data_IF_758779573178
#
_entry.id   IF_758779573178
#
_cell.length_a   1.000
_cell.length_b   1.000
_cell.length_c   1.000
_cell.angle_alpha   90.00
_cell.angle_beta   90.00
_cell.angle_gamma   90.00
#
_symmetry.space_group_name_H-M   'P 1'
#
loop_
_entity.id
_entity.type
_entity.pdbx_description
1 polymer ?
#
# COMPACT_ATOMS: atom_id res chain seq x y z
N UNK A 1 -30.46 42.29 23.75
CA UNK A 1 -31.32 41.41 22.02
C UNK A 1 -30.23 40.69 22.15
N UNK A 2 -29.00 39.42 22.50
CA UNK A 2 -29.98 38.59 22.69
C UNK A 2 -31.02 37.87 21.42
N UNK A 3 -30.59 36.71 20.53
CA UNK A 3 -30.17 35.46 20.42
C UNK A 3 -29.74 35.09 18.89
N UNK A 4 -29.11 34.42 18.07
CA UNK A 4 -28.55 33.30 18.97
C UNK A 4 -27.48 32.57 17.78
N UNK A 5 -26.34 31.69 18.17
CA UNK A 5 -26.11 30.60 17.33
C UNK A 5 -26.83 29.40 16.47
N UNK A 6 -27.22 28.95 15.35
CA UNK A 6 -27.38 27.86 15.25
C UNK A 6 -26.81 27.08 14.34
N UNK A 7 -25.97 25.95 14.91
CA UNK A 7 -25.41 24.38 14.60
C UNK A 7 -26.11 23.97 13.99
N UNK A 8 -25.92 23.63 12.43
CA UNK A 8 -26.52 22.51 12.05
C UNK A 8 -25.72 21.04 12.26
N UNK A 9 -26.46 20.35 13.18
CA UNK A 9 -26.41 18.75 13.43
C UNK A 9 -25.99 17.93 12.02
N UNK A 10 -25.11 17.10 12.42
CA UNK A 10 -25.13 15.61 11.63
C UNK A 10 -26.53 14.75 11.63
N UNK A 11 -27.02 14.45 10.71
CA UNK A 11 -28.33 13.54 10.82
C UNK A 11 -27.91 11.99 10.42
N UNK A 12 -27.56 11.19 11.37
CA UNK A 12 -26.63 9.84 11.40
C UNK A 12 -28.53 9.08 11.13
N UNK A 13 -28.65 8.52 10.01
CA UNK A 13 -30.08 7.23 10.09
C UNK A 13 -29.26 6.13 10.48
N UNK A 14 -29.23 6.15 11.66
CA UNK A 14 -29.14 4.50 12.07
C UNK A 14 -30.50 3.63 11.88
N UNK A 15 -31.15 3.29 10.75
CA UNK A 15 -32.72 2.62 11.22
C UNK A 15 -32.61 1.26 12.39
N UNK A 16 -32.43 1.55 13.40
CA UNK A 16 -32.47 -0.04 14.45
C UNK A 16 -33.98 0.07 14.37
N UNK A 17 -34.83 -0.69 13.58
CA UNK A 17 -36.50 -0.88 14.53
C UNK A 17 -36.07 -2.05 15.91
N UNK A 18 -36.37 -1.34 16.89
CA UNK A 18 -36.65 -1.97 18.15
C UNK A 18 -38.14 -2.07 18.56
N UNK A 19 -38.92 -3.17 17.80
CA UNK A 19 -40.21 -3.13 18.30
C UNK A 19 -40.46 -3.62 19.58
N UNK A 20 -41.07 -3.33 20.82
CA UNK A 20 -41.22 -3.35 22.16
C UNK A 20 -43.00 -3.77 22.23
N UNK A 21 -43.22 -5.03 22.14
CA UNK A 21 -44.23 -5.86 22.51
C UNK A 21 -45.15 -5.76 23.93
N UNK A 22 -46.16 -4.83 24.08
CA UNK A 22 -46.20 -5.36 25.57
C UNK A 22 -47.19 -6.99 25.98
N UNK A 23 -46.94 -7.04 27.13
CA UNK A 23 -47.95 -8.65 27.71
C UNK A 23 -48.59 -8.63 27.65
N UNK A 24 -49.57 -9.51 26.68
CA UNK A 24 -50.40 -10.25 27.30
C UNK A 24 -50.43 -11.47 26.74
N UNK A 25 -50.87 -12.52 28.01
CA UNK A 25 -51.06 -13.77 27.97
C UNK A 25 -51.90 -14.45 26.97
N UNK A 26 -50.86 -15.49 26.06
CA UNK A 26 -51.78 -16.47 25.14
C UNK A 26 -51.01 -17.79 25.27
N UNK A 27 -51.74 -19.04 25.33
CA UNK A 27 -51.02 -20.40 25.13
C UNK A 27 -49.94 -20.32 23.82
N UNK A 28 -48.88 -21.28 23.84
CA UNK A 28 -48.33 -21.34 23.12
C UNK A 28 -48.69 -22.72 21.75
N UNK A 29 -49.06 -22.09 20.62
CA UNK A 29 -47.81 -23.35 19.26
C UNK A 29 -47.97 -22.94 18.27
N UNK A 30 -47.17 -22.11 17.75
CA UNK A 30 -46.19 -22.01 16.50
C UNK A 30 -45.29 -21.77 16.77
N UNK A 31 -44.28 -22.50 15.83
CA UNK A 31 -42.63 -22.27 15.63
C UNK A 31 -42.44 -21.41 14.93
N UNK A 32 -42.78 -20.06 14.60
CA UNK A 32 -42.81 -18.89 13.87
C UNK A 32 -41.00 -18.99 13.12
N UNK A 33 -40.54 -20.19 12.37
CA UNK A 33 -39.55 -20.10 11.21
C UNK A 33 -39.21 -19.19 10.90
N UNK A 34 -38.90 -17.77 11.02
CA UNK A 34 -38.60 -16.85 10.17
C UNK A 34 -37.82 -17.19 8.99
N UNK A 35 -38.67 -17.77 8.18
CA UNK A 35 -38.23 -18.10 6.59
C UNK A 35 -38.04 -16.97 6.04
N UNK A 36 -36.50 -16.70 6.38
CA UNK A 36 -35.58 -15.84 5.32
C UNK A 36 -35.93 -16.02 3.59
N UNK A 37 -36.89 -15.77 3.13
CA UNK A 37 -37.45 -15.82 2.01
C UNK A 37 -36.26 -15.16 1.09
N UNK A 38 -35.95 -16.48 0.57
CA UNK A 38 -34.35 -16.86 -0.20
C UNK A 38 -35.16 -15.91 -1.74
N UNK A 39 -33.88 -15.12 -1.98
CA UNK A 39 -33.98 -13.70 -2.48
C UNK A 39 -34.31 -14.02 -4.12
N UNK A 40 -35.63 -13.86 -4.88
CA UNK A 40 -35.91 -13.72 -5.95
C UNK A 40 -34.98 -11.93 -6.14
N UNK A 41 -33.82 -12.25 -7.21
CA UNK A 41 -33.54 -10.53 -7.05
C UNK A 41 -32.73 -10.21 -8.24
N UNK A 42 -31.82 -9.49 -8.48
CA UNK A 42 -30.92 -9.08 -9.03
C UNK A 42 -29.66 -9.42 -8.60
N UNK A 43 -28.97 -10.26 -9.20
CA UNK A 43 -27.44 -11.03 -9.50
C UNK A 43 -26.57 -10.34 -10.18
N UNK A 44 -25.84 -9.05 -9.58
CA UNK A 44 -24.78 -8.06 -10.39
C UNK A 44 -23.46 -8.60 -10.50
N UNK A 45 -22.72 -8.56 -11.56
CA UNK A 45 -21.51 -9.22 -11.73
C UNK A 45 -20.80 -8.23 -12.36
N UNK A 46 -19.27 -8.04 -12.16
CA UNK A 46 -18.99 -8.70 -11.38
C UNK A 46 -19.50 -8.37 -10.01
N UNK A 47 -18.58 -9.22 -8.81
CA UNK A 47 -18.83 -8.94 -7.29
C UNK A 47 -18.00 -8.26 -6.79
N UNK A 48 -18.00 -7.47 -5.68
CA UNK A 48 -16.79 -6.86 -4.68
C UNK A 48 -15.72 -6.35 -5.59
N UNK A 49 -16.18 -5.16 -6.57
CA UNK A 49 -15.53 -4.69 -7.75
C UNK A 49 -14.75 -3.14 -7.00
N UNK A 50 -13.30 -3.14 -7.15
CA UNK A 50 -12.34 -2.21 -6.81
C UNK A 50 -11.98 -1.35 -8.09
N UNK A 51 -11.98 0.01 -7.84
CA UNK A 51 -11.80 0.91 -8.90
C UNK A 51 -10.79 1.90 -8.26
N UNK A 52 -10.07 2.65 -9.59
CA UNK A 52 -9.64 3.78 -8.99
C UNK A 52 -10.27 5.34 -9.27
N UNK A 53 -10.16 5.96 -8.45
CA UNK A 53 -11.02 7.64 -8.41
C UNK A 53 -11.05 7.86 -10.09
N UNK A 54 -12.51 8.00 -10.18
CA UNK A 54 -12.74 8.66 -11.70
C UNK A 54 -13.43 7.66 -12.61
N UNK A 55 -12.53 6.47 -12.55
CA UNK A 55 -12.84 4.85 -13.29
C UNK A 55 -14.23 4.35 -13.45
N UNK A 56 -14.67 3.41 -14.12
CA UNK A 56 -16.15 3.08 -14.44
C UNK A 56 -15.96 1.42 -14.51
N UNK A 57 -17.14 1.23 -13.90
CA UNK A 57 -17.63 -0.29 -13.92
C UNK A 57 -18.86 -0.69 -14.43
N UNK A 58 -18.93 -1.65 -15.23
CA UNK A 58 -19.93 -1.75 -15.98
C UNK A 58 -20.51 -3.19 -15.87
N UNK A 59 -21.25 -3.36 -15.16
CA UNK A 59 -21.96 -4.35 -14.65
C UNK A 59 -22.89 -5.44 -15.34
N UNK A 60 -22.72 -6.30 -15.45
CA UNK A 60 -23.83 -7.49 -15.61
C UNK A 60 -25.06 -7.48 -15.14
N UNK A 61 -26.61 -7.94 -15.19
CA UNK A 61 -27.24 -8.23 -14.59
C UNK A 61 -28.44 -9.03 -14.69
N UNK A 62 -28.44 -10.04 -13.90
CA UNK A 62 -29.41 -11.40 -13.78
C UNK A 62 -30.46 -11.46 -13.05
N UNK A 63 -31.31 -11.82 -13.60
CA UNK A 63 -32.74 -11.68 -12.47
C UNK A 63 -32.63 -13.40 -12.18
N UNK A 64 -32.60 -13.97 -10.77
CA UNK A 64 -32.60 -15.26 -10.36
C UNK A 64 -33.79 -15.44 -9.33
N UNK A 65 -34.01 -16.72 -9.94
CA UNK A 65 -35.38 -17.47 -8.61
C UNK A 65 -34.59 -17.22 -7.07
N UNK A 66 -35.82 -18.14 -6.60
CA UNK A 66 -35.51 -18.52 -5.16
C UNK A 66 -34.18 -19.62 -4.70
N UNK A 67 -34.44 -19.99 -5.85
CA UNK A 67 -33.07 -21.04 -6.09
C UNK A 67 -31.67 -20.40 -6.08
N UNK A 68 -31.97 -19.23 -7.06
CA UNK A 68 -30.76 -18.90 -7.39
C UNK A 68 -30.09 -18.81 -9.09
N UNK A 69 -31.56 -19.95 -9.42
CA UNK A 69 -31.29 -20.04 -10.70
C UNK A 69 -32.05 -19.07 -11.50
N UNK A 70 -31.45 -18.60 -12.69
CA UNK A 70 -31.44 -17.38 -13.47
C UNK A 70 -32.97 -17.47 -14.38
N UNK A 71 -33.85 -16.65 -14.03
CA UNK A 71 -35.24 -16.46 -14.58
C UNK A 71 -34.75 -16.90 -16.77
N UNK A 72 -36.04 -17.75 -16.96
CA UNK A 72 -36.13 -17.56 -18.17
C UNK A 72 -37.45 -17.43 -19.17
N UNK A 73 -37.63 -16.52 -19.82
CA UNK A 73 -36.55 -15.62 -20.22
C UNK A 73 -36.83 -14.31 -19.39
N UNK A 74 -35.32 -14.20 -19.37
CA UNK A 74 -34.90 -12.94 -19.05
C UNK A 74 -35.89 -11.80 -19.10
N UNK A 75 -36.12 -10.56 -18.02
CA UNK A 75 -36.70 -9.45 -18.45
C UNK A 75 -36.27 -8.46 -19.74
N UNK A 76 -37.25 -8.23 -20.64
CA UNK A 76 -36.26 -7.49 -21.84
C UNK A 76 -35.78 -5.87 -21.31
N UNK A 77 -36.10 -5.33 -20.47
CA UNK A 77 -35.47 -4.42 -19.58
C UNK A 77 -35.18 -4.63 -18.07
N UNK A 78 -33.26 -4.26 -18.78
CA UNK A 78 -32.29 -4.35 -17.36
C UNK A 78 -33.26 -3.56 -16.10
N UNK A 79 -32.12 -3.86 -15.15
CA UNK A 79 -32.87 -2.96 -13.98
C UNK A 79 -31.73 -1.54 -14.01
N UNK A 80 -32.98 -0.51 -12.73
CA UNK A 80 -31.63 0.55 -13.12
C UNK A 80 -30.85 0.11 -11.67
N UNK A 81 -29.76 0.29 -11.84
CA UNK A 81 -28.36 0.88 -10.79
C UNK A 81 -28.39 1.76 -10.01
N UNK A 82 -27.70 2.33 -9.20
CA UNK A 82 -27.01 2.98 -8.82
C UNK A 82 -26.17 2.80 -7.51
N UNK A 83 -25.91 3.93 -6.52
CA UNK A 83 -24.63 4.15 -5.52
C UNK A 83 -25.30 4.83 -4.17
N UNK A 84 -24.59 4.24 -3.30
CA UNK A 84 -25.12 4.93 -1.93
C UNK A 84 -24.55 6.26 -1.28
N UNK A 85 -23.52 6.52 -2.37
CA UNK A 85 -22.37 7.45 -2.49
C UNK A 85 -23.02 8.28 -3.38
N UNK A 86 -23.10 10.03 -2.50
CA UNK A 86 -23.52 11.01 -3.59
C UNK A 86 -22.29 11.60 -4.60
N UNK A 87 -22.81 11.88 -5.76
CA UNK A 87 -21.63 12.33 -6.47
C UNK A 87 -21.16 10.93 -7.83
N UNK A 88 -22.03 10.29 -7.28
CA UNK A 88 -21.24 8.87 -8.36
C UNK A 88 -21.94 9.29 -9.69
N UNK A 89 -21.82 8.81 -10.94
CA UNK A 89 -22.69 8.33 -12.24
C UNK A 89 -22.86 7.19 -12.43
N UNK A 90 -24.60 7.17 -12.71
CA UNK A 90 -24.63 5.63 -13.03
C UNK A 90 -25.32 5.90 -14.72
N UNK A 91 -24.85 5.53 -15.57
CA UNK A 91 -25.90 5.37 -16.93
C UNK A 91 -25.56 4.02 -17.72
N UNK A 92 -26.83 3.33 -17.64
CA UNK A 92 -27.77 2.25 -17.64
C UNK A 92 -27.22 1.21 -16.14
N UNK A 93 -26.01 0.13 -16.55
CA UNK A 93 -25.27 -0.89 -16.07
C UNK A 93 -24.08 -0.50 -15.25
N UNK A 94 -23.71 0.79 -16.15
CA UNK A 94 -22.18 1.84 -16.07
C UNK A 94 -22.26 2.61 -14.61
N UNK A 95 -21.39 2.27 -13.55
CA UNK A 95 -21.10 3.36 -12.67
C UNK A 95 -19.62 3.98 -12.65
N UNK A 96 -19.82 5.47 -12.40
CA UNK A 96 -18.60 6.17 -12.62
C UNK A 96 -18.28 6.32 -10.88
N UNK A 97 -17.65 6.26 -10.41
CA UNK A 97 -16.92 6.62 -9.12
C UNK A 97 -15.63 7.66 -8.73
N UNK A 98 -16.39 8.44 -8.26
CA UNK A 98 -15.02 9.79 -7.62
C UNK A 98 -14.49 9.49 -5.71
N UNK A 99 -15.64 9.44 -4.94
CA UNK A 99 -14.88 9.80 -3.63
C UNK A 99 -14.38 8.14 -3.24
N UNK A 100 -12.78 7.68 -2.86
CA UNK A 100 -12.75 7.15 -1.95
C UNK A 100 -13.87 6.19 -0.88
N UNK A 101 -13.24 5.02 -1.02
CA UNK A 101 -14.02 4.42 0.06
C UNK A 101 -15.94 3.24 -0.60
N UNK A 102 -15.69 2.37 0.77
CA UNK A 102 -16.64 1.40 0.23
C UNK A 102 -18.15 2.03 -0.25
N UNK A 103 -18.82 1.23 -1.27
CA UNK A 103 -20.20 1.35 -1.97
C UNK A 103 -21.12 -0.08 -1.89
N UNK A 104 -22.12 0.41 -1.51
CA UNK A 104 -23.16 -0.76 -1.99
C UNK A 104 -24.01 -0.20 -3.17
N UNK A 105 -23.87 -1.03 -4.41
CA UNK A 105 -24.29 -0.72 -5.79
C UNK A 105 -25.48 -1.55 -5.39
N UNK A 106 -26.87 -0.69 -5.99
CA UNK A 106 -28.12 -0.91 -5.81
C UNK A 106 -29.04 -1.40 -7.09
N UNK A 107 -29.14 -3.03 -7.19
CA UNK A 107 -30.32 -2.44 -8.82
C UNK A 107 -31.70 -2.28 -8.54
N UNK A 108 -32.17 -2.03 -9.15
CA UNK A 108 -34.11 -2.18 -9.29
C UNK A 108 -34.52 -2.35 -10.80
N UNK A 109 -35.86 -2.84 -10.30
CA UNK A 109 -36.60 -2.81 -11.47
C UNK A 109 -37.97 -3.47 -11.41
N UNK A 110 -39.49 -2.74 -11.69
CA UNK A 110 -40.65 -3.39 -11.84
C UNK A 110 -40.63 -4.47 -13.17
N UNK A 111 -40.65 -5.68 -13.06
CA UNK A 111 -41.12 -7.03 -13.76
C UNK A 111 -42.70 -6.89 -13.71
N UNK A 112 -43.82 -7.20 -14.29
CA UNK A 112 -45.16 -7.63 -14.35
C UNK A 112 -45.73 -6.83 -13.01
N UNK A 113 -45.34 -5.82 -12.85
CA UNK A 113 -45.88 -5.11 -11.22
C UNK A 113 -45.32 -5.43 -10.34
N UNK A 114 -44.17 -6.31 -10.42
CA UNK A 114 -43.05 -6.84 -9.26
C UNK A 114 -42.16 -6.02 -8.53
N UNK A 115 -41.52 -5.41 -7.71
CA UNK A 115 -40.49 -4.83 -8.04
C UNK A 115 -39.28 -6.16 -7.15
N UNK A 116 -37.91 -5.90 -7.74
CA UNK A 116 -37.11 -7.35 -7.71
C UNK A 116 -35.84 -5.98 -7.53
N UNK A 117 -34.90 -6.35 -6.27
CA UNK A 117 -33.98 -6.03 -6.21
C UNK A 117 -32.68 -6.56 -5.94
N UNK A 118 -31.39 -6.15 -6.22
CA UNK A 118 -30.22 -6.79 -5.95
C UNK A 118 -29.02 -5.54 -5.34
N UNK A 119 -27.74 -6.49 -5.30
CA UNK A 119 -27.22 -5.29 -4.52
C UNK A 119 -25.89 -6.35 -4.58
N UNK A 120 -24.55 -5.36 -4.56
CA UNK A 120 -23.47 -5.96 -4.61
C UNK A 120 -22.50 -4.74 -4.20
N UNK A 121 -21.41 -4.73 -3.75
CA UNK A 121 -20.27 -3.84 -3.26
C UNK A 121 -19.76 -3.21 -4.58
N UNK A 122 -19.06 -1.78 -4.10
CA UNK A 122 -17.88 -1.44 -4.80
C UNK A 122 -17.35 -0.96 -4.37
N UNK A 123 -15.63 -0.92 -4.33
CA UNK A 123 -14.61 0.08 -3.69
C UNK A 123 -14.19 0.73 -4.45
N UNK A 124 -13.97 2.05 -4.45
CA UNK A 124 -12.75 2.99 -4.84
C UNK A 124 -11.81 3.44 -3.85
N UNK A 125 -10.82 2.76 -4.28
CA UNK A 125 -9.15 2.54 -3.91
C UNK A 125 -8.83 4.51 -3.86
N UNK A 126 -8.29 4.50 -2.80
CA UNK A 126 -8.06 5.99 -1.98
C UNK A 126 -6.40 5.77 -2.32
N UNK A 127 -5.76 7.24 -1.71
CA UNK A 127 -4.59 7.06 -1.36
C UNK A 127 -3.89 6.16 -0.51
N UNK A 128 -3.06 6.11 -0.64
CA UNK A 128 -2.04 5.08 0.36
C UNK A 128 -2.14 5.91 1.83
N UNK A 129 -2.03 4.96 2.59
CA UNK A 129 -1.90 5.17 4.20
C UNK A 129 -0.92 4.40 4.66
N UNK A 130 -0.59 3.48 3.77
CA UNK A 130 0.91 2.10 4.35
C UNK A 130 1.27 1.89 2.47
N UNK A 131 2.58 1.76 2.73
CA UNK A 131 3.40 0.89 1.39
C UNK A 131 4.19 -0.48 2.24
N UNK A 132 4.34 -0.90 1.32
CA UNK A 132 5.30 -2.26 1.74
C UNK A 132 6.38 -2.17 0.18
N UNK A 133 7.64 -2.65 0.44
CA UNK A 133 8.57 -2.45 -0.67
C UNK A 133 8.90 -3.66 -0.25
N UNK A 134 9.31 -4.69 -1.26
CA UNK A 134 9.84 -5.79 -1.73
C UNK A 134 11.04 -6.13 -2.68
N UNK A 135 12.16 -6.04 -2.35
CA UNK A 135 13.46 -6.38 -3.33
C UNK A 135 13.52 -7.77 -3.64
N UNK A 136 13.53 -8.20 -4.87
CA UNK A 136 13.62 -9.28 -5.66
C UNK A 136 14.67 -10.49 -5.13
N UNK A 137 15.59 -9.90 -4.20
CA UNK A 137 16.73 -10.55 -3.00
C UNK A 137 16.74 -9.53 -2.27
N UNK A 138 17.32 -9.81 -1.28
CA UNK A 138 17.45 -9.23 0.29
C UNK A 138 19.35 -8.84 -0.20
N UNK A 139 20.12 -9.46 -0.64
CA UNK A 139 21.20 -9.45 -0.96
C UNK A 139 21.65 -9.15 -2.47
N UNK A 140 22.75 -8.66 -3.07
CA UNK A 140 23.17 -8.72 -4.36
C UNK A 140 24.93 -8.84 -4.37
N UNK A 141 25.10 -8.99 -5.41
CA UNK A 141 27.02 -8.49 -5.69
C UNK A 141 27.48 -6.97 -5.95
N UNK A 142 27.96 -6.61 -5.50
CA UNK A 142 28.66 -5.31 -6.30
C UNK A 142 28.47 -5.25 -7.99
N UNK A 143 27.79 -4.24 -8.41
CA UNK A 143 27.35 -3.99 -9.88
C UNK A 143 26.40 -4.85 -10.27
N UNK A 144 25.57 -5.29 -9.35
CA UNK A 144 24.50 -5.99 -9.51
C UNK A 144 22.98 -5.22 -9.40
N UNK A 145 22.20 -5.85 -9.83
CA UNK A 145 20.36 -5.22 -9.43
C UNK A 145 19.69 -5.75 -9.17
N UNK A 146 18.72 -4.56 -8.61
CA UNK A 146 17.67 -5.85 -8.49
C UNK A 146 16.05 -4.88 -8.64
N UNK A 147 14.73 -5.77 -8.86
CA UNK A 147 13.80 -5.38 -9.14
C UNK A 147 13.47 -4.90 -7.68
N UNK A 148 12.50 -4.15 -7.38
CA UNK A 148 11.49 -3.41 -6.29
C UNK A 148 10.13 -3.68 -6.74
N UNK A 149 8.94 -4.62 -5.94
CA UNK A 149 8.01 -4.06 -5.92
C UNK A 149 7.51 -3.40 -4.66
N UNK A 150 6.27 -2.50 -5.03
CA UNK A 150 5.70 -1.55 -4.40
C UNK A 150 4.46 -1.96 -4.21
N UNK A 151 4.03 -2.62 -2.83
CA UNK A 151 2.24 -1.68 -2.96
C UNK A 151 2.21 -1.42 -1.68
N UNK A 152 0.72 -0.99 -1.95
CA UNK A 152 -0.16 -0.36 -0.84
C UNK A 152 -0.94 -0.84 -0.13
N UNK A 153 -1.89 -0.21 0.91
CA UNK A 153 -3.09 -0.10 1.55
C UNK A 153 -3.74 1.77 1.57
N UNK A 154 -4.98 1.66 1.24
CA UNK A 154 -5.52 2.87 1.72
C UNK A 154 -6.13 2.90 3.23
N UNK A 155 -6.78 3.83 3.74
CA UNK A 155 -7.50 4.00 5.07
C UNK A 155 -8.63 2.82 5.52
N UNK A 156 -9.20 1.88 3.62
CA UNK A 156 -10.07 1.05 4.37
C UNK A 156 -8.89 -0.17 4.47
N UNK A 157 -7.70 -0.20 3.77
CA UNK A 157 -7.33 -1.41 3.48
C UNK A 157 -7.62 -2.26 2.31
N UNK A 158 -7.88 -1.28 1.37
CA UNK A 158 -8.37 -1.50 -0.07
C UNK A 158 -6.68 -1.53 -0.75
N UNK A 159 -6.51 -2.06 -1.67
CA UNK A 159 -5.15 -2.86 -2.37
C UNK A 159 -4.97 -1.02 -2.59
N UNK A 160 -4.19 -1.02 -2.71
CA UNK A 160 -3.38 0.58 -3.75
C UNK A 160 -2.14 -0.11 -4.81
N UNK A 161 -2.29 0.34 -5.97
CA UNK A 161 -0.74 -0.10 -6.94
C UNK A 161 0.26 0.59 -6.84
N UNK A 162 1.10 0.23 -6.39
CA UNK A 162 2.57 1.15 -6.08
C UNK A 162 3.32 1.13 -7.26
N UNK A 163 2.94 0.78 -8.72
CA UNK A 163 4.52 0.43 -9.98
C UNK A 163 4.24 2.44 -10.28
N UNK A 164 3.57 3.46 -9.32
CA UNK A 164 3.80 4.60 -9.42
C UNK A 164 4.49 5.25 -8.77
N UNK A 165 5.47 4.09 -7.69
CA UNK A 165 6.24 4.81 -6.37
C UNK A 165 7.54 5.40 -7.18
N UNK A 166 8.06 6.44 -6.36
CA UNK A 166 9.69 6.40 -6.76
C UNK A 166 10.70 6.17 -5.81
N UNK A 167 11.74 5.28 -6.13
CA UNK A 167 12.54 4.80 -5.49
C UNK A 167 13.93 6.15 -5.44
N UNK A 168 14.10 6.04 -3.91
CA UNK A 168 15.21 6.90 -3.49
C UNK A 168 16.86 5.73 -2.97
N UNK A 169 17.44 6.20 -2.60
CA UNK A 169 19.02 5.05 -2.34
C UNK A 169 19.76 6.29 -1.20
N UNK A 170 20.33 5.48 -0.06
CA UNK A 170 20.92 6.02 1.03
C UNK A 170 22.04 6.20 0.25
N UNK A 171 23.04 5.71 -0.57
CA UNK A 171 23.72 5.71 -1.44
C UNK A 171 23.65 6.45 -3.36
N UNK A 172 24.41 7.77 -3.00
CA UNK A 172 24.32 8.50 -3.93
C UNK A 172 24.90 8.22 -5.51
N UNK A 173 25.67 6.84 -4.81
CA UNK A 173 26.37 6.11 -6.65
C UNK A 173 25.25 5.37 -6.82
N UNK A 174 24.40 4.91 -6.26
CA UNK A 174 23.03 4.10 -7.15
C UNK A 174 22.55 4.63 -8.11
N UNK A 175 22.27 3.66 -9.08
CA UNK A 175 21.64 3.82 -10.44
C UNK A 175 20.33 3.41 -10.23
N UNK A 176 19.26 4.52 -10.30
CA UNK A 176 17.84 4.05 -10.37
C UNK A 176 17.22 4.29 -11.52
N UNK A 177 16.62 3.01 -12.33
CA UNK A 177 15.76 2.88 -12.93
C UNK A 177 13.90 2.30 -12.99
N UNK A 178 13.17 3.18 -12.74
CA UNK A 178 12.15 3.17 -12.51
C UNK A 178 12.02 2.57 -11.01
N UNK A 179 11.34 1.23 -10.56
CA UNK A 179 11.95 0.17 -10.05
C UNK A 179 12.77 -0.94 -9.83
N UNK A 180 14.10 -0.17 -10.55
CA UNK A 180 15.14 -1.22 -10.38
C UNK A 180 16.08 -0.51 -9.70
N UNK A 181 16.96 -0.98 -9.08
CA UNK A 181 18.21 -0.59 -8.47
C UNK A 181 19.43 -1.46 -8.72
N UNK A 182 20.46 -0.97 -9.58
CA UNK A 182 21.71 -1.15 -9.55
C UNK A 182 23.09 -0.41 -8.43
N UNK A 183 23.55 -1.20 -7.87
CA UNK A 183 24.36 -1.19 -6.97
C UNK A 183 25.71 -1.08 -6.61
N UNK A 184 26.46 -0.01 -7.67
CA UNK A 184 28.09 0.36 -7.70
C UNK A 184 29.31 -0.27 -6.92
N UNK A 185 28.76 -0.03 -5.62
CA UNK A 185 29.13 0.58 -4.06
C UNK A 185 28.99 -1.26 -3.62
N UNK A 186 29.87 -1.44 -2.50
CA UNK A 186 29.54 -2.56 -1.68
C UNK A 186 29.67 -2.04 -0.17
N UNK A 187 28.37 -2.61 0.70
CA UNK A 187 27.63 -1.80 1.97
C UNK A 187 26.18 -2.02 2.14
N UNK A 188 25.67 -1.96 3.45
CA UNK A 188 24.39 -1.94 3.70
C UNK A 188 23.48 -0.56 2.59
N UNK A 189 22.54 -0.63 2.01
CA UNK A 189 21.94 0.67 1.14
C UNK A 189 20.39 0.60 1.27
N UNK A 190 20.16 1.21 2.04
CA UNK A 190 18.35 1.53 2.46
C UNK A 190 17.80 2.00 1.23
N UNK A 191 16.81 1.42 0.23
CA UNK A 191 16.32 1.88 -0.72
C UNK A 191 14.70 2.45 0.12
N UNK A 192 14.33 3.55 -0.26
CA UNK A 192 13.05 4.74 0.27
C UNK A 192 11.86 4.35 -0.99
N UNK A 193 10.86 3.66 -0.83
CA UNK A 193 9.59 3.91 -1.92
C UNK A 193 8.97 5.34 -1.53
N UNK A 194 8.35 5.98 -2.17
CA UNK A 194 7.39 6.97 -2.18
C UNK A 194 6.64 7.10 -3.24
N UNK A 195 5.16 6.79 -2.34
CA UNK A 195 3.84 7.23 -3.31
C UNK A 195 2.88 8.13 -2.79
N UNK A 196 2.34 9.27 -3.24
CA UNK A 196 1.53 10.20 -2.71
C UNK A 196 1.86 10.80 -1.45
N UNK A 197 3.68 11.07 -1.02
CA UNK A 197 3.54 11.49 0.59
C UNK A 197 3.86 10.46 1.27
N UNK A 198 3.31 9.05 1.22
CA UNK A 198 4.01 7.89 2.15
C UNK A 198 5.30 7.51 1.86
N UNK A 199 5.91 6.67 2.63
CA UNK A 199 7.25 6.38 1.87
C UNK A 199 7.42 5.06 3.09
N UNK A 200 7.80 3.99 2.20
CA UNK A 200 8.37 2.27 2.98
C UNK A 200 9.73 2.58 2.74
N UNK A 201 10.67 1.42 3.60
CA UNK A 201 12.15 1.50 3.03
C UNK A 201 12.65 -0.21 3.38
N UNK A 202 13.93 -0.63 2.69
CA UNK A 202 13.97 -2.05 2.99
C UNK A 202 15.57 -1.77 2.79
N UNK A 203 16.11 -2.53 3.51
CA UNK A 203 17.74 -2.68 3.31
C UNK A 203 18.22 -3.62 2.59
N UNK A 204 19.54 -3.72 1.72
CA UNK A 204 20.00 -4.46 0.95
C UNK A 204 21.34 -4.43 1.31
N UNK A 205 21.68 -5.99 0.98
CA UNK A 205 23.29 -5.89 1.57
C UNK A 205 24.08 -6.08 0.02
N UNK A 206 24.88 -4.87 -0.45
CA UNK A 206 25.70 -5.59 -1.34
C UNK A 206 26.91 -5.97 -1.07
N UNK A 207 26.86 -7.29 -1.70
CA UNK A 207 28.11 -7.93 -1.32
C UNK A 207 29.47 -7.46 -2.31
N UNK A 208 30.83 -7.13 -1.64
CA UNK A 208 31.84 -7.17 -2.16
C UNK A 208 32.37 -8.02 -3.23
N UNK A 209 32.73 -7.19 -4.67
CA UNK A 209 33.52 -8.26 -5.71
C UNK A 209 34.61 -8.66 -5.22
N UNK A 210 34.84 -10.09 -5.39
CA UNK A 210 36.17 -10.83 -4.86
C UNK A 210 37.25 -10.44 -5.60
N UNK A 211 37.89 -9.16 -4.55
CA UNK A 211 39.37 -9.04 -5.06
C UNK A 211 40.17 -10.05 -5.94
N UNK A 212 40.46 -9.83 -7.01
CA UNK A 212 41.49 -10.86 -7.95
C UNK A 212 42.86 -10.21 -7.88
N UNK A 213 43.40 -9.99 -5.86
CA UNK A 213 44.52 -9.86 -5.90
C UNK A 213 45.22 -10.62 -7.20
N UNK A 214 46.23 -9.78 -8.00
CA UNK A 214 47.06 -10.20 -9.01
C UNK A 214 48.25 -10.82 -8.03
N UNK A 215 48.25 -12.14 -8.19
CA UNK A 215 49.41 -13.00 -7.66
C UNK A 215 50.65 -11.86 -8.28
N UNK A 216 50.87 -10.77 -7.82
CA UNK A 216 52.37 -10.42 -8.20
C UNK A 216 53.71 -11.95 -7.68
N UNK A 217 53.98 -12.40 -9.00
CA UNK A 217 54.47 -13.58 -8.81
C UNK A 217 55.53 -12.75 -9.13
N UNK A 218 56.86 -12.85 -7.88
CA UNK A 218 57.49 -12.43 -7.30
C UNK A 218 58.93 -13.11 -8.23
N UNK A 219 59.07 -12.32 -9.13
CA UNK A 219 60.47 -12.36 -10.02
C UNK A 219 61.17 -11.52 -8.90
N UNK A 220 61.84 -12.22 -7.96
CA UNK A 220 62.96 -11.39 -7.31
C UNK A 220 64.40 -11.45 -8.31
N UNK A 221 65.05 -10.35 -8.64
CA UNK A 221 66.19 -10.86 -8.91
C UNK A 221 67.17 -10.76 -7.86
N UNK A 222 67.93 -11.88 -7.74
CA UNK A 222 68.77 -11.84 -6.48
C UNK A 222 70.23 -10.69 -6.81
N UNK A 223 70.09 -10.24 -6.26
CA UNK A 223 71.35 -9.02 -6.13
C UNK A 223 72.35 -9.45 -5.06
N UNK A 224 73.18 -9.81 -5.63
CA UNK A 224 74.44 -10.35 -4.79
C UNK A 224 74.87 -9.70 -3.61
N UNK A 225 74.99 -10.68 -2.11
CA UNK A 225 75.42 -10.65 -1.25
C UNK A 225 76.95 -10.10 -1.67
N UNK A 226 77.58 -8.86 -1.76
CA UNK A 226 78.73 -8.37 -1.13
C UNK A 226 79.61 -7.83 -0.06
N UNK A 227 79.72 -8.12 0.86
CA UNK A 227 79.90 -7.65 2.29
C UNK A 227 81.04 -6.67 2.28
N UNK A 228 80.77 -5.37 3.46
CA UNK A 228 81.73 -4.50 3.70
C UNK A 228 80.87 -4.26 5.28
N UNK A 229 81.96 -4.92 6.36
CA UNK A 229 81.88 -4.39 7.48
C UNK A 229 82.97 -4.14 8.10
N UNK A 230 83.17 -2.79 8.78
CA UNK A 230 82.78 -1.72 9.43
C UNK A 230 83.82 -0.81 9.72
N UNK A 231 83.39 0.50 9.56
CA UNK A 231 84.69 1.56 10.69
C UNK A 231 83.99 2.88 10.69
N UNK A 232 83.98 3.04 11.89
CA UNK A 232 83.63 4.04 12.83
C UNK A 232 82.36 6.02 12.23
N UNK A 233 82.12 5.81 13.52
CA UNK A 233 81.35 7.30 13.88
C UNK A 233 79.73 6.92 13.74
N UNK A 234 79.07 6.73 15.24
CA UNK A 234 79.13 7.99 16.16
C UNK A 234 77.96 8.59 16.31
N UNK A 235 77.02 8.66 16.59
CA UNK A 235 76.81 9.26 17.90
C UNK A 235 74.82 9.09 17.86
N UNK A 236 74.10 8.49 18.62
CA UNK A 236 73.65 8.83 19.85
C UNK A 236 72.41 10.11 19.74
N UNK A 237 71.48 9.25 19.92
CA UNK A 237 70.03 10.32 20.23
C UNK A 237 68.88 10.37 19.31
N UNK A 238 67.70 10.32 20.06
CA UNK A 238 67.08 10.01 21.33
C UNK A 238 65.17 10.16 20.59
N UNK A 239 64.87 9.00 21.97
CA UNK A 239 63.05 8.86 22.19
C UNK A 239 62.45 10.08 22.13
N UNK A 240 61.33 9.98 22.06
CA UNK A 240 60.42 10.32 22.83
C UNK A 240 58.85 11.51 22.33
N UNK A 241 58.07 10.85 22.44
CA UNK A 241 56.48 11.15 22.93
C UNK A 241 56.04 12.26 22.09
N UNK A 242 54.29 11.90 22.09
CA UNK A 242 52.98 12.59 21.86
C UNK A 242 52.60 13.52 22.66
N UNK A 243 51.95 14.63 21.67
CA UNK A 243 51.23 15.63 21.85
C UNK A 243 50.49 15.77 20.32
N UNK A 244 49.23 16.75 20.19
CA UNK A 244 47.92 16.35 21.02
C UNK A 244 47.20 17.36 20.45
N UNK A 245 46.07 17.51 20.15
CA UNK A 245 44.45 19.03 19.77
C UNK A 245 43.26 18.17 19.65
N UNK A 246 42.56 17.65 20.34
CA UNK A 246 41.36 17.96 20.93
C UNK A 246 40.07 18.93 20.49
N UNK A 247 40.11 19.33 19.31
CA UNK A 247 38.80 20.20 19.26
C UNK A 247 37.41 19.49 20.03
N UNK A 248 37.17 20.21 20.90
CA UNK A 248 35.89 20.15 21.17
C UNK A 248 35.35 21.96 20.65
N UNK A 249 34.28 21.73 20.17
CA UNK A 249 33.37 23.17 20.09
C UNK A 249 31.86 22.79 20.66
N UNK A 250 31.70 22.81 21.55
CA UNK A 250 30.19 22.96 22.09
C UNK A 250 29.27 24.39 21.54
N UNK A 251 28.39 23.97 20.40
CA UNK A 251 27.30 25.02 20.33
C UNK A 251 25.98 24.37 21.40
N UNK A 252 25.84 24.85 21.97
CA UNK A 252 24.57 24.92 22.86
C UNK A 252 23.53 25.76 22.11
N UNK A 253 22.23 25.48 21.47
CA UNK A 253 21.45 26.06 22.08
C UNK A 253 19.67 25.01 22.11
N UNK A 254 19.27 25.04 23.35
CA UNK A 254 17.83 24.78 23.74
C UNK A 254 17.27 26.23 23.14
N UNK A 255 16.10 25.77 22.51
CA UNK A 255 14.82 27.11 22.88
C UNK A 255 13.54 26.31 22.81
N UNK A 256 13.32 26.63 24.14
CA UNK A 256 11.85 25.77 24.73
C UNK A 256 10.98 27.22 24.43
N UNK A 257 9.55 27.12 24.90
CA UNK A 257 8.65 27.69 24.34
C UNK A 257 7.52 27.63 23.01
N UNK A 258 6.36 27.30 23.32
CA UNK A 258 5.17 27.38 24.18
C UNK A 258 4.23 26.23 23.82
#
# INVERSE_FOLDING_TARGET
MNHRRAAGSLLTLGISAVLTIGAGVLPATADDEVVQSEVIGWVLSPEDAVIQSGESITYTATLVDEAGEPVDPQPAKAPYIGTDAAGDLANGLTITAFSPGPRAVMAVSVVDGVEYFGSTSLTVAGAPVALEITPSATSVDQGGTLTFEVTGVDEWGTPVDGSAATLTSSVATDVIDGLSVTFPTASPHTITAELDGVTASVTVEVIPAASTSATSDSDDPELAATGVDPLLGGTVGGALLLAGLASVLIVRRRSAQS
#
